data_IF_250861523420
#
_entry.id   IF_250861523420
#
_cell.length_a   1.000
_cell.length_b   1.000
_cell.length_c   1.000
_cell.angle_alpha   90.00
_cell.angle_beta   90.00
_cell.angle_gamma   90.00
#
_symmetry.space_group_name_H-M   'P 1'
#
loop_
_entity.id
_entity.type
_entity.pdbx_description
1 polymer ?
#
# COMPACT_ATOMS: atom_id res chain seq x y z
N UNK A 1 13.77 10.89 11.80
CA UNK A 1 13.76 9.34 11.27
C UNK A 1 13.80 8.31 11.92
N UNK A 2 14.83 8.28 13.31
CA UNK A 2 15.31 7.17 13.67
C UNK A 2 13.51 6.68 14.54
N UNK A 3 13.11 7.84 15.15
CA UNK A 3 11.79 7.94 16.17
C UNK A 3 10.51 7.28 15.42
N UNK A 4 10.41 8.02 14.13
CA UNK A 4 9.49 7.93 13.35
C UNK A 4 9.10 6.58 12.36
N UNK A 5 10.84 5.84 11.93
CA UNK A 5 10.38 4.35 11.73
C UNK A 5 10.46 3.56 12.96
N UNK A 6 10.46 3.80 14.05
CA UNK A 6 10.30 2.71 15.38
C UNK A 6 8.35 2.48 15.55
N UNK A 7 8.07 4.19 15.59
CA UNK A 7 6.73 4.43 15.61
C UNK A 7 5.71 3.62 14.57
N UNK A 8 6.17 3.56 13.45
CA UNK A 8 5.68 2.89 12.14
C UNK A 8 5.74 0.91 12.46
N UNK A 9 7.14 0.15 13.06
CA UNK A 9 7.40 -0.57 13.29
C UNK A 9 6.29 -1.18 14.49
N UNK A 10 6.83 -0.25 15.70
CA UNK A 10 5.93 -0.92 16.65
C UNK A 10 3.82 -0.80 16.31
N UNK A 11 3.59 0.19 15.19
CA UNK A 11 2.68 0.11 15.11
C UNK A 11 2.25 -1.09 14.37
N UNK A 12 2.97 -1.36 13.01
CA UNK A 12 2.77 -2.23 12.68
C UNK A 12 2.85 -3.90 13.86
N UNK A 13 3.19 -3.77 14.54
CA UNK A 13 3.57 -4.81 15.12
C UNK A 13 2.61 -4.74 16.21
N UNK A 14 2.36 -4.16 16.60
CA UNK A 14 0.93 -3.92 17.70
C UNK A 14 -0.30 -4.01 16.63
N UNK A 15 -0.85 -3.89 15.50
CA UNK A 15 -1.90 -4.15 14.55
C UNK A 15 -1.69 -5.43 13.91
N UNK A 16 -0.59 -6.06 13.98
CA UNK A 16 -1.01 -7.50 13.23
C UNK A 16 -0.94 -8.52 14.26
N UNK A 17 -0.29 -8.51 15.86
CA UNK A 17 -0.74 -8.97 16.70
C UNK A 17 -2.13 -8.70 17.54
N UNK A 18 -2.30 -7.43 17.62
CA UNK A 18 -3.83 -6.87 18.29
C UNK A 18 -4.80 -7.44 17.59
N UNK A 19 -4.83 -7.48 16.09
CA UNK A 19 -5.07 -7.41 14.97
C UNK A 19 -5.86 -9.13 15.10
N UNK A 20 -4.89 -9.66 14.72
CA UNK A 20 -4.93 -11.12 15.48
C UNK A 20 -5.77 -12.21 16.53
N UNK A 21 -5.25 -11.47 17.76
CA UNK A 21 -5.74 -11.72 18.77
C UNK A 21 -7.61 -11.58 18.70
N UNK A 22 -7.64 -9.86 18.90
CA UNK A 22 -9.03 -9.43 18.23
C UNK A 22 -9.69 -10.23 17.56
N UNK A 23 -9.51 -10.62 16.52
CA UNK A 23 -10.13 -11.37 15.48
C UNK A 23 -10.23 -12.47 15.79
N UNK A 24 -9.72 -13.54 17.03
CA UNK A 24 -9.63 -14.86 17.49
C UNK A 24 -10.28 -14.63 18.51
N UNK A 25 -10.30 -13.91 19.85
CA UNK A 25 -11.35 -14.02 20.92
C UNK A 25 -12.17 -12.99 20.99
N UNK A 26 -12.27 -11.91 20.05
CA UNK A 26 -13.22 -11.10 20.53
C UNK A 26 -14.15 -10.62 18.88
N UNK A 27 -15.61 -9.99 18.99
CA UNK A 27 -15.86 -9.60 17.83
C UNK A 27 -15.34 -8.59 17.13
N UNK A 28 -15.34 -8.71 15.67
CA UNK A 28 -14.89 -7.65 14.56
C UNK A 28 -15.03 -6.07 14.95
N UNK A 29 -16.46 -6.21 15.92
CA UNK A 29 -16.07 -4.07 16.06
C UNK A 29 -15.41 -4.27 17.77
N UNK A 30 -14.62 -5.22 18.48
CA UNK A 30 -13.66 -4.73 19.23
C UNK A 30 -12.35 -4.07 18.86
N UNK A 31 -12.21 -4.44 17.44
CA UNK A 31 -11.10 -4.04 16.76
C UNK A 31 -11.27 -2.27 16.41
N UNK A 32 -12.57 -1.40 16.48
CA UNK A 32 -12.92 -0.53 16.39
C UNK A 32 -12.95 -0.01 17.66
N UNK A 33 -13.50 -0.56 18.76
CA UNK A 33 -13.21 0.12 20.03
C UNK A 33 -12.40 0.16 20.66
N UNK A 34 -11.16 -1.06 20.31
CA UNK A 34 -10.18 -0.26 20.85
C UNK A 34 -9.26 1.04 20.12
N UNK A 35 -9.19 0.78 18.40
CA UNK A 35 -8.43 1.98 17.87
C UNK A 35 -9.33 3.10 18.15
N UNK A 36 -10.59 3.61 18.17
CA UNK A 36 -10.94 4.60 18.19
C UNK A 36 -10.68 5.37 19.56
N UNK A 37 -10.73 5.33 20.93
CA UNK A 37 -9.94 5.57 21.62
C UNK A 37 -8.67 5.86 21.69
N UNK A 38 -8.01 4.84 21.12
CA UNK A 38 -6.53 4.92 20.90
C UNK A 38 -6.31 6.40 20.14
N UNK A 39 -6.50 6.62 18.91
CA UNK A 39 -6.83 8.05 17.61
C UNK A 39 -7.24 8.95 18.85
N UNK A 40 -7.96 8.83 19.23
CA UNK A 40 -8.70 10.29 20.07
C UNK A 40 -7.73 10.71 20.43
N UNK A 41 -6.78 9.72 21.57
CA UNK A 41 -5.66 9.79 22.78
C UNK A 41 -4.27 10.30 21.95
N UNK A 42 -4.16 10.08 20.84
CA UNK A 42 -3.01 10.67 20.02
C UNK A 42 -3.40 11.99 19.38
N UNK A 43 -4.49 12.22 18.95
CA UNK A 43 -5.08 13.13 18.47
C UNK A 43 -4.91 14.58 19.77
N UNK A 44 -5.08 13.78 20.91
CA UNK A 44 -5.15 15.06 21.61
C UNK A 44 -3.43 15.60 21.90
N UNK A 45 -3.03 14.18 22.29
CA UNK A 45 -1.50 14.36 22.57
C UNK A 45 -1.22 15.23 21.10
N UNK A 46 -1.33 14.99 20.00
CA UNK A 46 -0.55 16.02 19.34
C UNK A 46 -1.40 17.01 19.30
N UNK A 47 -2.09 17.93 19.35
CA UNK A 47 -2.83 18.78 19.72
C UNK A 47 -2.37 19.42 20.65
N UNK A 48 -1.80 19.32 21.84
CA UNK A 48 -1.33 19.21 23.21
C UNK A 48 0.08 19.75 22.55
N UNK A 49 1.18 18.89 22.57
CA UNK A 49 2.37 18.83 22.66
C UNK A 49 2.90 19.38 20.99
N UNK A 50 2.40 19.86 20.12
CA UNK A 50 3.01 20.11 18.74
C UNK A 50 3.11 21.61 18.41
N UNK A 51 3.88 22.33 18.14
CA UNK A 51 3.50 23.69 18.07
C UNK A 51 2.89 24.36 16.68
N UNK A 52 1.56 25.08 16.70
CA UNK A 52 1.34 25.59 15.67
C UNK A 52 1.86 25.73 14.76
N UNK A 53 2.40 25.44 13.68
CA UNK A 53 3.14 25.74 12.65
C UNK A 53 2.39 27.18 11.92
N UNK A 54 3.11 28.24 11.27
CA UNK A 54 2.28 29.43 10.98
C UNK A 54 1.74 28.87 9.44
N UNK A 55 0.25 29.50 9.75
CA UNK A 55 -0.48 29.07 8.25
C UNK A 55 0.66 29.84 6.82
N UNK A 56 1.37 28.85 6.07
CA UNK A 56 1.91 29.48 4.95
C UNK A 56 0.49 30.13 4.24
N UNK A 57 0.22 31.48 4.01
CA UNK A 57 -1.02 31.99 3.36
C UNK A 57 -1.19 32.19 2.27
N UNK A 58 -0.66 31.29 1.66
CA UNK A 58 -0.32 31.88 -0.42
C UNK A 58 -0.55 30.56 -1.14
N UNK A 59 -1.62 29.42 -0.72
CA UNK A 59 -2.50 28.95 -1.72
C UNK A 59 -3.48 29.15 -1.59
N UNK A 60 -4.48 29.76 -2.62
CA UNK A 60 -5.92 29.76 -3.30
C UNK A 60 -6.42 28.35 -3.33
N UNK A 61 -7.11 27.93 -2.43
CA UNK A 61 -7.85 26.65 -2.59
C UNK A 61 -8.34 26.16 -3.50
N UNK A 62 -8.19 25.17 -4.37
CA UNK A 62 -8.83 24.56 -5.73
C UNK A 62 -9.94 23.29 -5.21
N UNK A 63 -11.34 24.05 -4.63
CA UNK A 63 -12.28 23.27 -4.25
C UNK A 63 -12.54 22.00 -5.76
N UNK A 64 -12.84 23.14 -6.72
CA UNK A 64 -13.58 22.01 -7.64
C UNK A 64 -12.67 20.94 -7.86
N UNK A 65 -10.66 21.29 -8.29
CA UNK A 65 -10.27 20.38 -8.84
C UNK A 65 -9.94 19.73 -7.92
N UNK A 66 -10.03 19.46 -6.46
CA UNK A 66 -9.73 18.75 -5.27
C UNK A 66 -11.26 17.57 -4.96
N UNK A 67 -12.19 18.44 -5.45
CA UNK A 67 -13.84 17.02 -6.19
C UNK A 67 -13.51 16.30 -6.92
N UNK A 68 -12.68 16.85 -7.76
CA UNK A 68 -13.02 16.04 -9.79
C UNK A 68 -11.61 15.27 -9.60
N UNK A 69 -10.64 15.55 -8.57
CA UNK A 69 -9.70 14.63 -8.62
C UNK A 69 -10.03 13.32 -7.37
N UNK A 70 -11.01 13.43 -6.45
CA UNK A 70 -11.08 12.95 -5.51
C UNK A 70 -11.97 11.34 -5.80
N UNK A 71 -13.23 12.23 -6.22
CA UNK A 71 -14.48 11.73 -7.22
C UNK A 71 -13.76 10.79 -8.47
N UNK A 72 -12.91 11.22 -9.27
CA UNK A 72 -12.06 10.29 -9.90
C UNK A 72 -11.64 8.91 -9.68
N UNK A 73 -10.58 9.36 -8.44
CA UNK A 73 -10.32 8.64 -7.53
C UNK A 73 -11.24 7.09 -6.87
N UNK A 74 -12.22 8.08 -6.21
CA UNK A 74 -12.62 6.68 -5.60
C UNK A 74 -14.01 6.05 -6.76
N UNK A 75 -14.42 6.29 -8.04
CA UNK A 75 -14.88 5.78 -8.93
C UNK A 75 -13.82 4.46 -9.46
N UNK A 76 -12.38 5.54 -9.87
CA UNK A 76 -11.80 4.35 -10.41
C UNK A 76 -11.33 3.19 -9.19
N UNK A 77 -11.17 3.54 -8.02
CA UNK A 77 -10.91 2.21 -6.86
C UNK A 77 -12.24 1.53 -6.25
N UNK A 78 -13.63 2.18 -6.38
CA UNK A 78 -14.25 1.60 -6.75
C UNK A 78 -14.39 0.20 -7.68
N UNK A 79 -14.40 0.84 -9.40
CA UNK A 79 -14.44 -0.04 -9.81
C UNK A 79 -13.10 -1.13 -9.78
N UNK A 80 -11.98 -1.11 -9.09
CA UNK A 80 -11.25 -1.95 -9.00
C UNK A 80 -11.48 -3.15 -7.89
N UNK A 81 -12.13 -2.61 -6.81
CA UNK A 81 -12.28 -3.46 -5.58
C UNK A 81 -13.80 -4.19 -5.73
N UNK A 82 -14.91 -3.50 -6.41
CA UNK A 82 -15.76 -4.42 -6.56
C UNK A 82 -15.72 -4.96 -7.60
N UNK A 83 -14.74 -4.89 -8.87
CA UNK A 83 -14.76 -5.44 -9.68
C UNK A 83 -14.28 -7.46 -9.77
N UNK A 84 -13.57 -7.79 -8.85
CA UNK A 84 -13.76 -9.15 -8.73
C UNK A 84 -15.36 -9.90 -8.51
N UNK A 85 -16.40 -8.83 -7.73
CA UNK A 85 -17.16 -9.21 -6.96
C UNK A 85 -18.91 -9.19 -8.07
N UNK A 86 -18.29 -7.95 -8.61
CA UNK A 86 -19.49 -8.01 -9.32
C UNK A 86 -19.09 -8.27 -11.18
N UNK A 87 -17.92 -8.68 -11.08
CA UNK A 87 -17.58 -9.21 -12.48
C UNK A 87 -16.80 -7.76 -13.30
N UNK A 88 -15.99 -7.77 -13.68
CA UNK A 88 -15.05 -6.81 -14.70
C UNK A 88 -16.01 -5.94 -16.07
N UNK A 89 -16.39 -6.85 -16.54
CA UNK A 89 -17.77 -6.75 -17.69
C UNK A 89 -18.51 -6.20 -17.48
N UNK A 90 -19.32 -5.90 -16.29
CA UNK A 90 -20.60 -5.70 -15.40
C UNK A 90 -20.64 -4.33 -16.08
N UNK A 91 -21.45 -3.62 -16.55
CA UNK A 91 -22.26 -2.20 -17.32
C UNK A 91 -21.83 -1.03 -15.62
N UNK A 92 -21.86 -2.09 -14.20
CA UNK A 92 -21.75 -0.74 -13.49
C UNK A 92 -20.08 -1.01 -13.32
N UNK A 93 -19.17 -1.61 -13.54
CA UNK A 93 -17.67 -1.48 -13.27
C UNK A 93 -17.22 -0.89 -14.33
N UNK A 94 -17.84 -1.28 -15.71
CA UNK A 94 -17.28 -0.50 -16.91
C UNK A 94 -17.83 1.26 -16.93
N UNK A 95 -19.15 1.44 -16.34
CA UNK A 95 -19.55 2.59 -15.98
C UNK A 95 -18.40 3.37 -14.87
N UNK A 96 -18.11 2.88 -13.60
CA UNK A 96 -16.99 3.83 -12.73
C UNK A 96 -15.57 3.73 -13.25
N UNK A 97 -15.15 3.08 -14.13
CA UNK A 97 -13.84 2.87 -14.59
C UNK A 97 -14.31 4.26 -15.28
N UNK A 98 -15.00 4.77 -16.46
CA UNK A 98 -15.23 5.40 -17.55
C UNK A 98 -15.56 6.71 -17.11
N UNK A 99 -16.52 6.89 -15.65
CA UNK A 99 -16.90 8.05 -15.13
C UNK A 99 -15.21 7.96 -14.34
N UNK A 100 -14.61 7.98 -13.80
CA UNK A 100 -13.18 8.17 -13.11
C UNK A 100 -12.16 8.74 -14.38
N UNK A 101 -11.96 7.84 -15.36
CA UNK A 101 -11.12 8.43 -16.46
C UNK A 101 -11.62 9.79 -16.89
N UNK A 102 -13.19 9.88 -17.14
CA UNK A 102 -13.65 11.33 -17.66
C UNK A 102 -13.14 12.36 -16.49
N UNK A 103 -13.40 12.07 -14.99
CA UNK A 103 -13.26 12.98 -14.00
C UNK A 103 -11.61 13.50 -13.86
N UNK A 104 -10.98 12.47 -13.90
CA UNK A 104 -9.58 12.76 -14.16
C UNK A 104 -9.01 13.56 -15.38
N UNK A 105 -9.22 13.55 -16.32
CA UNK A 105 -9.44 13.79 -17.80
C UNK A 105 -9.71 15.60 -17.75
N UNK A 106 -11.41 15.71 -17.21
CA UNK A 106 -11.62 17.24 -16.67
C UNK A 106 -10.77 17.57 -15.66
N UNK A 107 -10.52 17.09 -14.59
CA UNK A 107 -9.49 17.52 -13.94
C UNK A 107 -7.95 18.11 -14.48
N UNK A 108 -7.69 17.57 -15.25
CA UNK A 108 -6.09 17.41 -15.82
C UNK A 108 -6.76 19.00 -17.14
N UNK A 109 -7.61 18.86 -17.49
CA UNK A 109 -7.63 19.88 -18.45
C UNK A 109 -8.13 21.60 -17.28
N UNK A 110 -8.58 20.94 -15.98
CA UNK A 110 -9.04 22.54 -15.08
C UNK A 110 -7.52 22.68 -14.38
N UNK A 111 -6.72 21.94 -14.17
CA UNK A 111 -5.93 22.26 -13.52
C UNK A 111 -4.96 22.96 -14.61
N UNK A 112 -4.81 22.63 -16.02
CA UNK A 112 -3.78 23.49 -16.72
C UNK A 112 -4.11 24.66 -16.95
N UNK A 113 -5.41 24.86 -16.95
CA UNK A 113 -6.26 26.23 -17.03
C UNK A 113 -6.15 27.10 -15.99
N UNK A 114 -6.53 26.65 -14.63
CA UNK A 114 -7.08 27.16 -13.52
C UNK A 114 -5.41 28.03 -12.98
N UNK A 115 -6.23 29.37 -12.99
CA UNK A 115 -4.88 30.71 -12.09
C UNK A 115 -4.44 30.15 -10.57
N UNK A 116 -4.62 29.22 -9.96
CA UNK A 116 -4.69 28.82 -8.60
C UNK A 116 -4.79 27.03 -8.82
N UNK A 117 -4.45 25.74 -9.55
CA UNK A 117 -4.61 24.49 -9.63
C UNK A 117 -4.74 23.95 -8.42
N UNK A 118 -4.76 22.48 -7.57
CA UNK A 118 -4.17 21.62 -6.80
C UNK A 118 -3.08 21.39 -7.09
N UNK A 119 -2.70 20.71 -8.42
CA UNK A 119 -1.21 20.73 -8.83
C UNK A 119 -1.04 20.79 -10.13
N UNK A 120 -0.39 21.13 -10.62
CA UNK A 120 0.61 21.38 -11.98
C UNK A 120 0.07 19.66 -12.45
N UNK A 121 -0.52 19.53 -13.41
CA UNK A 121 -0.21 17.57 -14.08
C UNK A 121 1.14 17.77 -14.66
N UNK A 122 1.39 18.48 -15.03
CA UNK A 122 2.93 18.11 -15.87
C UNK A 122 4.14 18.17 -14.83
N UNK A 123 3.93 18.16 -13.11
CA UNK A 123 5.30 17.43 -12.59
C UNK A 123 5.38 16.13 -12.74
N UNK A 124 4.39 15.20 -13.49
CA UNK A 124 4.51 14.23 -13.99
C UNK A 124 5.11 13.94 -14.96
N UNK A 125 5.61 14.94 -15.57
CA UNK A 125 6.88 14.79 -16.57
C UNK A 125 7.72 14.54 -16.08
N UNK A 126 8.54 14.75 -14.75
CA UNK A 126 9.86 14.74 -14.15
C UNK A 126 9.52 13.36 -14.18
N UNK A 127 11.35 12.71 -14.62
CA UNK A 127 11.69 11.39 -14.60
C UNK A 127 11.32 10.63 -13.36
N UNK A 128 11.56 11.38 -12.37
CA UNK A 128 12.10 11.17 -10.68
C UNK A 128 10.85 11.26 -10.01
N UNK A 129 9.57 12.35 -10.23
CA UNK A 129 8.76 12.13 -9.65
C UNK A 129 8.25 10.81 -10.04
N UNK A 130 7.84 10.49 -11.22
CA UNK A 130 6.92 9.32 -11.87
C UNK A 130 7.37 8.11 -11.62
N UNK A 131 8.88 8.23 -11.69
CA UNK A 131 9.24 6.32 -11.36
C UNK A 131 9.08 6.39 -9.66
N UNK A 132 9.39 7.41 -8.79
CA UNK A 132 9.03 7.22 -7.61
C UNK A 132 7.43 6.98 -7.20
N UNK A 133 6.71 7.18 -7.68
CA UNK A 133 5.10 7.53 -8.08
C UNK A 133 4.81 6.18 -8.50
N UNK A 134 5.43 5.91 -9.22
CA UNK A 134 5.03 4.36 -10.34
C UNK A 134 6.08 3.03 -8.89
N UNK A 135 7.21 3.22 -8.45
CA UNK A 135 7.60 2.44 -7.86
C UNK A 135 7.10 2.10 -6.64
N UNK A 136 6.10 3.22 -6.13
CA UNK A 136 5.31 3.44 -4.72
C UNK A 136 4.56 2.54 -4.77
N UNK A 137 3.24 2.47 -6.28
CA UNK A 137 2.36 1.67 -6.72
C UNK A 137 3.04 0.71 -6.40
N UNK A 138 3.58 0.28 -7.36
CA UNK A 138 3.99 -0.89 -7.48
C UNK A 138 4.62 -2.03 -6.12
N UNK A 139 5.23 -1.47 -5.49
CA UNK A 139 5.80 -1.80 -4.15
C UNK A 139 4.53 -2.22 -3.34
N UNK A 140 3.70 -1.46 -3.13
CA UNK A 140 2.47 -1.62 -2.31
C UNK A 140 1.73 -2.60 -2.63
N UNK A 141 1.59 -2.34 -3.85
CA UNK A 141 0.86 -3.48 -5.16
C UNK A 141 1.36 -4.60 -4.97
N UNK A 142 2.50 -5.09 -4.79
CA UNK A 142 2.89 -6.63 -4.54
C UNK A 142 2.94 -6.80 -2.93
N UNK A 143 3.01 -5.72 -1.86
CA UNK A 143 3.27 -5.84 -0.44
C UNK A 143 1.65 -6.10 -0.10
N UNK A 144 0.46 -5.84 -0.74
CA UNK A 144 -0.84 -5.83 -0.42
C UNK A 144 -1.32 -7.22 -1.35
N UNK A 145 -1.21 -7.48 -2.11
CA UNK A 145 -1.29 -8.78 -2.93
C UNK A 145 -0.87 -9.57 -2.10
N UNK A 146 0.67 -9.37 -1.26
CA UNK A 146 0.86 -10.75 -0.20
C UNK A 146 0.39 -10.73 0.72
N UNK A 147 -0.34 -9.62 1.58
CA UNK A 147 -1.58 -9.59 2.75
C UNK A 147 -2.24 -10.33 2.15
N UNK A 148 -3.06 -10.11 1.18
CA UNK A 148 -4.24 -10.96 0.96
C UNK A 148 -4.15 -12.23 0.52
N UNK A 149 -3.21 -13.09 -0.05
CA UNK A 149 -2.42 -14.30 -0.12
C UNK A 149 -2.24 -15.18 1.15
N UNK A 150 -1.43 -14.46 1.81
CA UNK A 150 -0.93 -14.60 2.93
C UNK A 150 -1.75 -14.77 4.29
N UNK A 151 -2.52 -14.03 3.98
CA UNK A 151 -3.98 -14.81 5.01
C UNK A 151 -4.89 -15.78 4.75
N UNK A 152 -5.04 -15.98 3.49
CA UNK A 152 -5.45 -17.37 2.68
C UNK A 152 -5.00 -18.23 2.95
N UNK A 153 -3.79 -18.08 2.44
CA UNK A 153 -2.75 -19.55 2.94
C UNK A 153 -2.88 -20.04 3.96
N UNK A 154 -2.02 -18.74 5.27
CA UNK A 154 -1.97 -19.35 6.40
C UNK A 154 -3.52 -20.02 7.11
N UNK A 155 -4.49 -19.34 6.96
CA UNK A 155 -5.80 -19.65 7.83
C UNK A 155 -6.61 -20.88 6.70
N UNK A 156 -6.85 -21.02 5.32
CA UNK A 156 -7.16 -22.14 5.04
C UNK A 156 -6.72 -23.32 4.59
N UNK A 157 -5.07 -23.06 4.15
CA UNK A 157 -4.15 -23.62 3.65
C UNK A 157 -3.20 -24.48 4.82
N UNK A 158 -2.76 -23.74 5.72
CA UNK A 158 -2.04 -24.39 6.70
C UNK A 158 -3.14 -24.57 8.02
N UNK A 159 -4.13 -24.03 7.78
CA UNK A 159 -5.42 -24.18 9.16
C UNK A 159 -4.83 -23.52 10.40
N UNK A 160 -3.77 -22.25 10.51
CA UNK A 160 -3.46 -21.66 11.61
C UNK A 160 -4.69 -20.82 12.15
N UNK A 161 -4.80 -20.68 13.19
CA UNK A 161 -5.80 -19.49 13.50
C UNK A 161 -5.12 -18.13 13.33
N UNK A 162 -6.18 -17.38 13.82
CA UNK A 162 -5.95 -15.82 13.34
C UNK A 162 -4.88 -15.29 14.21
N UNK A 163 -4.71 -16.06 15.42
CA UNK A 163 -3.70 -15.21 16.46
C UNK A 163 -2.22 -15.72 15.64
N UNK A 164 -2.72 -17.09 15.88
CA UNK A 164 -0.74 -17.63 14.81
C UNK A 164 -0.50 -16.80 13.86
N UNK A 165 -1.67 -16.54 12.82
CA UNK A 165 -1.51 -16.09 11.73
C UNK A 165 -0.58 -14.53 11.79
N UNK A 166 -1.33 -14.12 12.94
CA UNK A 166 -0.50 -12.75 13.13
C UNK A 166 0.76 -12.71 13.54
N UNK A 167 0.80 -13.74 13.99
CA UNK A 167 2.74 -14.39 14.51
C UNK A 167 3.50 -14.77 13.41
N UNK A 168 2.69 -15.62 12.62
CA UNK A 168 3.33 -16.02 11.24
C UNK A 168 3.79 -14.57 10.38
N UNK A 169 3.31 -13.80 10.39
CA UNK A 169 3.56 -12.82 9.60
C UNK A 169 4.80 -11.67 10.18
N UNK A 170 5.11 -11.75 11.36
CA UNK A 170 6.57 -11.43 12.21
C UNK A 170 7.74 -10.58 11.17
N UNK A 171 7.92 -12.39 10.67
CA UNK A 171 9.23 -12.16 9.48
C UNK A 171 9.07 -10.66 8.77
N UNK A 172 8.00 -10.71 8.08
CA UNK A 172 7.36 -9.76 7.44
C UNK A 172 8.05 -8.42 8.17
N UNK A 173 7.64 -7.61 9.67
CA UNK A 173 7.40 -6.66 10.07
C UNK A 173 9.43 -6.36 10.38
N UNK A 174 9.64 -7.36 10.49
CA UNK A 174 11.07 -7.53 11.01
C UNK A 174 11.55 -7.23 9.81
N UNK A 175 11.79 -7.88 8.84
CA UNK A 175 12.95 -7.26 7.51
C UNK A 175 12.18 -5.48 6.94
N UNK A 176 10.96 -5.38 7.53
CA UNK A 176 10.62 -3.85 7.13
C UNK A 176 11.32 -2.87 8.01
N UNK A 177 11.41 -3.16 9.21
CA UNK A 177 12.26 -2.54 10.75
C UNK A 177 13.82 -1.95 10.33
N UNK A 178 14.27 -3.62 10.00
CA UNK A 178 15.70 -3.44 10.31
C UNK A 178 16.52 -2.62 8.57
N UNK A 179 15.90 -3.10 7.70
CA UNK A 179 16.40 -2.98 6.51
C UNK A 179 16.79 -1.54 6.19
N UNK A 180 15.41 -0.33 6.55
CA UNK A 180 15.54 1.19 6.22
C UNK A 180 16.86 2.07 6.95
N UNK A 181 17.64 1.22 7.79
CA UNK A 181 18.63 1.28 8.25
C UNK A 181 19.88 1.24 7.90
N UNK A 182 19.62 0.36 7.19
CA UNK A 182 20.75 -0.33 5.56
C UNK A 182 20.51 0.35 4.51
N UNK A 183 19.28 0.98 4.04
CA UNK A 183 18.93 1.57 2.94
C UNK A 183 19.67 2.86 2.96
N UNK A 184 19.91 3.41 4.45
CA UNK A 184 20.38 5.08 4.56
C UNK A 184 21.81 5.02 4.15
N UNK A 185 22.47 3.59 4.17
CA UNK A 185 23.80 3.19 4.33
C UNK A 185 24.43 4.24 2.54
N UNK A 186 23.39 3.57 1.78
CA UNK A 186 23.12 4.07 0.29
C UNK A 186 22.31 5.18 -0.27
N UNK A 187 22.34 5.93 0.99
CA UNK A 187 21.00 7.12 0.42
C UNK A 187 21.73 7.84 -0.62
N UNK A 188 23.08 8.21 -1.00
CA UNK A 188 23.79 8.67 -2.06
C UNK A 188 23.48 7.51 -3.43
N UNK A 189 22.54 6.38 -3.43
CA UNK A 189 22.78 5.95 -4.66
C UNK A 189 21.37 5.49 -4.58
N UNK A 190 20.22 6.00 -4.31
CA UNK A 190 18.92 5.51 -4.65
C UNK A 190 18.43 4.36 -5.76
N UNK A 191 18.76 4.86 -6.75
CA UNK A 191 18.38 3.77 -7.72
C UNK A 191 18.49 2.26 -7.89
N UNK A 192 19.76 1.99 -7.60
CA UNK A 192 19.96 0.65 -7.10
C UNK A 192 19.68 0.36 -5.93
N UNK A 193 19.56 1.03 -5.34
CA UNK A 193 18.69 0.28 -3.76
C UNK A 193 16.95 0.37 -3.86
N UNK A 194 16.30 1.18 -5.20
CA UNK A 194 14.84 1.06 -5.22
C UNK A 194 15.14 0.28 -5.77
N UNK A 195 15.93 -0.18 -7.15
CA UNK A 195 16.12 -1.35 -8.13
C UNK A 195 16.06 -2.77 -7.09
N UNK A 196 17.10 -2.67 -6.37
CA UNK A 196 17.48 -4.17 -5.65
C UNK A 196 16.44 -4.23 -5.28
N UNK A 197 15.53 -3.69 -4.37
CA UNK A 197 14.42 -3.51 -3.55
C UNK A 197 13.16 -3.90 -3.89
N UNK A 198 12.68 -3.38 -5.20
CA UNK A 198 11.55 -3.83 -5.87
C UNK A 198 11.95 -5.29 -6.69
N UNK A 199 13.47 -5.77 -6.74
CA UNK A 199 13.66 -6.94 -7.49
C UNK A 199 13.75 -7.73 -6.31
N UNK A 200 13.87 -7.70 -5.07
CA UNK A 200 13.33 -8.78 -4.02
C UNK A 200 12.05 -8.66 -3.51
N UNK A 201 11.52 -7.62 -3.85
CA UNK A 201 9.49 -7.70 -3.43
C UNK A 201 9.60 -9.18 -5.02
N UNK A 202 9.60 -9.16 -6.02
CA UNK A 202 9.21 -9.91 -7.41
C UNK A 202 9.71 -11.15 -7.22
N UNK A 203 11.14 -11.37 -6.41
CA UNK A 203 12.09 -12.57 -6.13
C UNK A 203 10.73 -13.68 -5.24
N UNK A 204 10.77 -12.99 -3.57
CA UNK A 204 10.11 -13.26 -2.93
C UNK A 204 9.04 -13.68 -3.22
N UNK A 205 7.79 -12.65 -4.00
CA UNK A 205 6.53 -13.53 -4.17
C UNK A 205 6.75 -14.31 -5.41
N UNK A 206 7.86 -14.32 -6.64
CA UNK A 206 7.84 -15.70 -6.89
C UNK A 206 8.45 -17.09 -6.29
N UNK A 207 9.26 -16.86 -5.33
CA UNK A 207 9.35 -17.85 -4.13
C UNK A 207 8.04 -18.01 -3.58
N UNK A 208 7.45 -17.34 -2.76
CA UNK A 208 6.19 -17.95 -1.81
C UNK A 208 4.89 -18.37 -2.77
N UNK A 209 5.36 -18.26 -4.70
CA UNK A 209 3.71 -18.69 -5.26
C UNK A 209 4.36 -20.17 -5.22
N UNK A 210 5.57 -20.94 -5.02
CA UNK A 210 6.01 -22.15 -5.44
C UNK A 210 5.53 -23.03 -3.66
N UNK A 211 4.45 -22.33 -2.94
CA UNK A 211 4.38 -22.98 -1.60
C UNK A 211 3.21 -23.66 -1.55
N UNK A 212 2.89 -24.73 -1.19
CA UNK A 212 1.63 -25.69 -0.91
C UNK A 212 1.97 -26.09 0.27
N UNK A 213 0.65 -26.75 0.14
CA UNK A 213 0.26 -27.29 1.72
C UNK A 213 1.02 -27.95 2.47
N UNK A 214 2.43 -29.12 1.65
CA UNK A 214 2.99 -29.99 2.24
C UNK A 214 4.32 -28.83 2.70
N UNK A 215 4.14 -27.56 2.31
CA UNK A 215 5.63 -26.29 2.09
C UNK A 215 5.78 -25.92 3.88
N UNK A 216 7.07 -26.53 4.72
CA UNK A 216 7.48 -25.93 5.67
C UNK A 216 7.49 -24.38 6.14
N UNK A 217 6.28 -23.86 7.20
CA UNK A 217 6.89 -22.59 7.66
C UNK A 217 8.03 -21.94 7.68
N UNK A 218 8.82 -22.48 7.86
CA UNK A 218 10.41 -22.06 8.18
C UNK A 218 10.54 -21.24 6.59
N UNK A 219 10.40 -22.15 5.75
CA UNK A 219 10.66 -21.69 4.12
C UNK A 219 9.97 -20.67 3.62
N UNK A 220 8.95 -20.74 3.83
CA UNK A 220 8.03 -19.57 3.55
C UNK A 220 8.24 -18.19 4.52
N UNK A 221 8.47 -18.62 5.32
CA UNK A 221 8.93 -17.57 6.41
C UNK A 221 10.28 -16.43 5.81
N UNK A 222 11.36 -17.25 5.26
CA UNK A 222 12.26 -17.08 4.54
C UNK A 222 11.37 -15.86 3.31
N UNK A 223 10.82 -16.52 2.66
CA UNK A 223 10.22 -15.63 1.76
C UNK A 223 9.57 -14.26 1.93
N UNK A 224 8.85 -14.42 3.26
CA UNK A 224 8.23 -13.01 3.74
C UNK A 224 9.85 -12.33 4.56
N UNK A 225 10.61 -13.08 4.18
CA UNK A 225 12.19 -12.02 5.06
C UNK A 225 12.52 -11.21 3.69
N UNK A 226 12.60 -12.35 2.81
CA UNK A 226 12.87 -11.64 1.18
C UNK A 226 12.29 -10.35 0.97
N UNK A 227 10.85 -10.36 1.24
CA UNK A 227 9.57 -9.85 0.85
C UNK A 227 9.97 -8.24 0.80
N UNK A 228 9.98 -8.22 2.75
CA UNK A 228 10.09 -7.14 3.63
C UNK A 228 11.52 -6.88 3.41
N UNK A 229 12.59 -7.58 3.43
CA UNK A 229 13.99 -6.59 3.14
C UNK A 229 13.83 -5.80 1.66
N UNK A 230 13.26 -6.02 0.52
CA UNK A 230 13.01 -5.95 -0.34
C UNK A 230 11.74 -4.19 -0.31
N UNK A 231 11.20 -3.85 0.59
CA UNK A 231 9.98 -3.27 0.79
C UNK A 231 10.96 -2.45 1.91
N UNK A 232 11.86 -2.72 3.05
CA UNK A 232 12.51 -1.88 4.24
C UNK A 232 13.79 -1.11 2.91
N UNK A 233 14.49 -1.56 2.00
CA UNK A 233 14.83 -1.05 0.99
C UNK A 233 14.23 -0.05 0.53
N UNK A 234 13.59 -0.15 -0.36
CA UNK A 234 13.32 0.61 -1.88
C UNK A 234 11.74 1.79 -1.02
N UNK A 235 11.23 1.48 -0.09
CA UNK A 235 9.81 2.36 0.56
C UNK A 235 10.63 3.90 0.93
N UNK A 236 11.78 3.27 1.87
CA UNK A 236 11.90 5.17 2.04
C UNK A 236 12.90 5.54 1.19
N UNK A 237 13.81 5.33 0.18
CA UNK A 237 13.90 6.14 -0.81
C UNK A 237 12.85 6.03 -2.01
N UNK A 238 11.91 5.85 -2.03
CA UNK A 238 11.06 6.12 -2.73
C UNK A 238 9.91 7.51 -2.13
N UNK A 239 9.89 7.18 -0.27
CA UNK A 239 9.18 8.46 -0.01
C UNK A 239 10.07 9.48 -0.41
N UNK A 240 11.27 9.69 -0.28
CA UNK A 240 11.94 11.02 0.14
C UNK A 240 11.87 11.55 -1.04
N UNK A 241 12.38 10.62 -2.43
CA UNK A 241 12.27 10.03 -3.81
C UNK A 241 11.03 11.32 -4.46
N UNK A 242 9.55 11.09 -3.66
CA UNK A 242 8.30 11.56 -4.05
C UNK A 242 8.19 13.50 -3.37
N UNK A 243 9.23 13.46 -2.30
CA UNK A 243 9.04 14.58 -1.66
C UNK A 243 10.08 15.84 -1.90
N UNK A 244 11.16 15.06 -2.19
CA UNK A 244 12.76 15.84 -2.71
C UNK A 244 12.56 16.35 -4.44
N UNK A 245 11.28 15.42 -5.11
CA UNK A 245 11.07 16.11 -6.47
C UNK A 245 9.89 17.40 -6.59
N UNK A 246 9.68 17.70 -5.49
CA UNK A 246 8.92 18.60 -5.28
C UNK A 246 9.74 19.97 -4.23
N UNK A 247 9.28 21.14 -4.77
CA UNK A 247 9.63 22.66 -4.03
C UNK A 247 9.22 22.20 -2.31
N UNK A 248 9.82 22.36 -1.45
CA UNK A 248 8.95 22.63 -0.23
C UNK A 248 7.76 22.81 -0.12
N UNK A 249 7.70 24.28 -0.86
CA UNK A 249 6.32 24.99 -0.32
C UNK A 249 5.01 24.05 -1.16
N UNK A 250 5.38 23.02 -1.36
CA UNK A 250 4.65 21.87 -2.29
C UNK A 250 4.52 20.30 -1.79
N UNK A 251 5.32 20.13 -0.57
CA UNK A 251 5.60 19.21 0.24
C UNK A 251 4.54 18.41 0.67
N UNK A 252 3.29 19.00 0.79
CA UNK A 252 1.96 18.64 1.40
C UNK A 252 1.21 17.96 -0.35
N UNK A 253 1.54 18.42 -1.44
CA UNK A 253 1.50 17.17 -2.56
C UNK A 253 1.85 15.97 -2.90
N UNK A 254 3.36 16.33 -2.74
CA UNK A 254 4.09 15.45 -2.31
C UNK A 254 3.68 14.03 -1.62
N UNK A 255 3.20 14.37 -0.35
CA UNK A 255 2.89 13.66 0.78
C UNK A 255 1.23 13.05 -0.18
N UNK A 256 0.34 14.00 -0.38
CA UNK A 256 -0.36 13.71 -1.07
C UNK A 256 -0.71 12.36 -2.37
N UNK A 257 0.19 12.89 -2.94
CA UNK A 257 0.63 11.69 -4.33
C UNK A 257 1.15 10.25 -4.03
N UNK A 258 1.96 10.56 -2.89
CA UNK A 258 2.60 9.30 -2.18
C UNK A 258 1.57 9.02 -1.72
N UNK A 259 1.07 9.30 -0.92
CA UNK A 259 0.05 8.30 -0.81
C UNK A 259 -1.20 7.97 -1.28
N UNK A 260 -2.22 8.57 -2.44
CA UNK A 260 -2.88 8.25 -3.55
C UNK A 260 -2.22 7.17 -4.09
N UNK A 261 -0.89 6.36 -4.45
CA UNK A 261 -0.18 6.14 -4.96
C UNK A 261 -0.15 4.87 -4.13
N UNK A 262 0.05 4.53 -2.69
CA UNK A 262 0.32 3.90 -1.77
C UNK A 262 -1.17 3.31 -1.89
N UNK A 263 -2.42 4.17 -1.91
CA UNK A 263 -3.57 3.19 -2.03
C UNK A 263 -3.97 2.79 -3.31
N UNK A 264 -3.56 3.40 -4.50
CA UNK A 264 -3.93 2.65 -5.67
C UNK A 264 -3.01 1.56 -5.97
N UNK A 265 -2.05 1.38 -5.22
CA UNK A 265 -1.02 0.22 -5.48
C UNK A 265 -2.05 -0.95 -4.95
N UNK A 266 -2.39 -0.55 -3.26
CA UNK A 266 -2.73 -1.28 -2.07
C UNK A 266 -4.19 -2.31 -2.97
N UNK A 267 -5.30 -1.24 -3.05
CA UNK A 267 -6.19 -1.87 -4.02
C UNK A 267 -6.18 -2.54 -5.03
N UNK A 268 -5.31 -1.94 -6.13
CA UNK A 268 -4.74 -2.89 -7.28
C UNK A 268 -4.63 -4.65 -6.88
N UNK A 269 -3.44 -4.31 -5.72
CA UNK A 269 -2.91 -5.55 -5.64
C UNK A 269 -3.92 -6.32 -4.94
N UNK A 270 -4.83 -6.59 -4.18
CA UNK A 270 -5.98 -7.03 -3.45
C UNK A 270 -6.91 -7.54 -4.35
N UNK A 271 -7.24 -6.29 -5.54
CA UNK A 271 -8.41 -6.99 -6.12
C UNK A 271 -7.85 -7.95 -7.58
N UNK A 272 -6.54 -7.86 -8.19
CA UNK A 272 -5.63 -8.85 -9.05
C UNK A 272 -5.56 -9.87 -8.23
N UNK A 273 -5.09 -9.93 -6.73
CA UNK A 273 -4.87 -11.61 -6.12
C UNK A 273 -6.29 -12.04 -6.12
N UNK A 274 -7.50 -10.74 -5.58
CA UNK A 274 -8.62 -12.22 -5.57
C UNK A 274 -9.38 -12.47 -6.78
N UNK A 275 -8.93 -11.62 -7.99
CA UNK A 275 -10.16 -11.97 -9.19
C UNK A 275 -9.35 -13.37 -9.51
N UNK A 276 -7.78 -13.66 -9.37
CA UNK A 276 -7.26 -14.47 -9.83
C UNK A 276 -7.54 -16.06 -8.67
N UNK A 277 -7.49 -15.57 -7.66
CA UNK A 277 -7.88 -16.37 -6.11
C UNK A 277 -9.37 -17.47 -6.68
N UNK A 278 -10.42 -15.79 -6.84
CA UNK A 278 -11.40 -16.42 -7.37
C UNK A 278 -12.19 -17.40 -8.49
N UNK A 279 -11.46 -16.94 -9.58
CA UNK A 279 -11.11 -17.58 -10.91
C UNK A 279 -10.57 -19.63 -10.56
N UNK A 280 -9.70 -19.80 -9.18
CA UNK A 280 -9.48 -21.11 -9.36
C UNK A 280 -10.45 -21.82 -8.38
N UNK A 281 -11.52 -21.26 -8.03
CA UNK A 281 -12.08 -22.42 -6.85
C UNK A 281 -12.85 -23.51 -7.12
N UNK A 282 -12.24 -23.89 -8.42
CA UNK A 282 -12.79 -25.74 -8.07
C UNK A 282 -12.35 -26.50 -7.70
N UNK A 283 -12.81 -27.80 -8.23
CA UNK A 283 -12.58 -28.64 -7.01
C UNK A 283 -10.79 -29.43 -6.78
N UNK A 284 -9.97 -28.30 -7.52
CA UNK A 284 -8.53 -28.68 -6.78
C UNK A 284 -7.49 -27.40 -6.29
N UNK A 285 -8.42 -26.66 -5.55
CA UNK A 285 -8.30 -25.79 -4.34
C UNK A 285 -7.51 -23.77 -4.59
N UNK A 286 -7.53 -23.75 -3.34
CA UNK A 286 -6.97 -21.93 -3.25
C UNK A 286 -5.58 -22.31 -3.51
N UNK A 287 -4.74 -23.46 -2.91
CA UNK A 287 -3.58 -23.38 -3.40
C UNK A 287 -2.80 -23.38 -5.04
N UNK A 288 -3.58 -23.70 -5.78
CA UNK A 288 -3.66 -23.48 -7.17
C UNK A 288 -3.69 -22.40 -7.29
N UNK A 289 -4.68 -21.44 -7.12
CA UNK A 289 -5.04 -19.98 -6.81
C UNK A 289 -3.57 -19.34 -6.88
N UNK A 290 -3.24 -19.80 -5.43
CA UNK A 290 -1.99 -19.03 -5.06
C UNK A 290 -0.84 -18.72 -5.94
N UNK A 291 -0.14 -20.04 -6.36
CA UNK A 291 0.84 -19.64 -7.39
C UNK A 291 0.61 -18.70 -8.59
N UNK A 292 -0.35 -18.52 -9.28
CA UNK A 292 -0.66 -17.93 -10.30
C UNK A 292 -0.89 -16.37 -9.92
N UNK A 293 -1.62 -15.83 -8.71
CA UNK A 293 -2.00 -15.21 -8.14
C UNK A 293 -0.56 -14.17 -7.75
N UNK A 294 0.30 -14.91 -7.29
CA UNK A 294 1.72 -14.33 -7.27
C UNK A 294 2.60 -14.31 -7.70
N UNK A 295 2.42 -15.01 -8.91
CA UNK A 295 3.46 -14.30 -10.22
C UNK A 295 2.80 -13.86 -11.39
N UNK A 296 1.34 -13.25 -11.07
CA UNK A 296 0.75 -12.28 -11.79
C UNK A 296 1.83 -10.99 -11.16
N UNK A 297 1.74 -10.48 -9.98
CA UNK A 297 2.16 -9.60 -8.89
C UNK A 297 3.71 -9.60 -8.98
N UNK A 298 4.19 -10.44 -9.40
CA UNK A 298 5.90 -10.40 -9.47
C UNK A 298 6.44 -9.58 -10.70
#
# INVERSE_FOLDING_TARGET
>A
MASWTLAIGLGGLAGNLGGGLIGQFLSWRALFAVMVPLAAVLAAAVALAVPRTARTARGNPDPLGTVLLTAGLVAVLFGIIEGPAYGWGSPRIVAAFAVGVLLVAVFTRHALRSPAPLFDPRVFARPRLRAATLGTATGFFGLFALFYVNSQYLQDIKGYGAALTGVAIVPLTVGMALMPRLAARWSDRPRPVIGGGLALIGLGLLGASTADAGTPYPLYACWLLVISAGTGLSMPALTVGVVTSLPPHQAGLGSGLGTSARELGAALGVAVTGTVLAAHQGARGLADGMAPALRIVA
#
